data_IF_785292419024
#
_entry.id   IF_785292419024
#
_cell.length_a   1.000
_cell.length_b   1.000
_cell.length_c   1.000
_cell.angle_alpha   90.00
_cell.angle_beta   90.00
_cell.angle_gamma   90.00
#
_symmetry.space_group_name_H-M   'P 1'
#
loop_
_entity.id
_entity.type
_entity.pdbx_description
1 polymer ?
#
# COMPACT_ATOMS: atom_id res chain seq x y z
N UNK A 1 13.45 -19.60 -27.29
CA UNK A 1 13.57 -19.93 -28.54
C UNK A 1 12.14 -19.23 -29.36
N UNK A 2 12.18 -18.45 -30.46
CA UNK A 2 11.50 -17.50 -30.74
C UNK A 2 10.47 -18.59 -31.91
N UNK A 3 9.28 -17.94 -31.81
CA UNK A 3 8.75 -18.46 -33.18
C UNK A 3 6.94 -17.57 -32.79
N UNK A 4 6.51 -16.41 -34.15
CA UNK A 4 5.34 -16.47 -34.17
C UNK A 4 5.71 -14.78 -34.60
N UNK A 5 5.42 -14.54 -35.69
CA UNK A 5 5.52 -13.42 -36.57
C UNK A 5 4.60 -12.83 -36.57
N UNK A 6 3.92 -11.57 -36.77
CA UNK A 6 2.81 -10.46 -36.39
C UNK A 6 1.59 -10.91 -37.25
N UNK A 7 0.46 -10.51 -36.85
CA UNK A 7 -0.41 -9.81 -37.68
C UNK A 7 -1.47 -8.91 -36.72
N UNK A 8 -1.94 -7.81 -37.01
CA UNK A 8 -2.68 -6.64 -36.90
C UNK A 8 -4.33 -7.56 -36.17
N UNK A 9 -4.76 -6.87 -35.34
CA UNK A 9 -6.15 -6.85 -35.00
C UNK A 9 -6.60 -6.87 -33.45
N UNK A 10 -7.55 -6.02 -32.87
CA UNK A 10 -7.46 -5.22 -31.99
C UNK A 10 -8.37 -6.95 -31.33
N UNK A 11 -8.24 -6.41 -29.40
CA UNK A 11 -9.28 -6.92 -28.65
C UNK A 11 -8.92 -8.23 -27.95
N UNK A 12 -8.50 -7.99 -26.61
CA UNK A 12 -8.53 -8.81 -25.54
C UNK A 12 -7.63 -10.03 -25.19
N UNK A 13 -6.87 -9.93 -24.37
CA UNK A 13 -5.78 -10.20 -23.63
C UNK A 13 -4.58 -9.82 -22.59
N UNK A 14 -4.75 -9.29 -21.72
CA UNK A 14 -4.16 -9.04 -20.24
C UNK A 14 -4.35 -7.81 -19.99
N UNK A 15 -4.78 -8.02 -18.45
CA UNK A 15 -5.20 -6.98 -17.69
C UNK A 15 -3.88 -5.76 -17.08
N UNK A 16 -3.35 -5.66 -18.22
CA UNK A 16 -1.98 -4.94 -17.69
C UNK A 16 -2.05 -3.55 -18.26
N UNK A 17 -2.18 -2.56 -17.54
CA UNK A 17 -2.29 -0.86 -18.13
C UNK A 17 -0.84 -0.50 -18.65
N UNK A 18 -0.87 0.66 -19.72
CA UNK A 18 0.13 0.97 -20.01
C UNK A 18 1.54 1.27 -19.12
N UNK A 19 1.74 1.43 -18.19
CA UNK A 19 2.52 1.25 -16.98
C UNK A 19 3.29 0.19 -16.50
N UNK A 20 2.22 -1.36 -16.16
CA UNK A 20 2.57 -2.42 -16.10
C UNK A 20 3.03 -2.97 -17.59
N UNK A 21 2.52 -2.63 -18.58
CA UNK A 21 3.34 -3.27 -19.86
C UNK A 21 4.31 -2.68 -20.09
N UNK A 22 4.82 -1.39 -20.05
CA UNK A 22 6.22 -0.77 -19.80
C UNK A 22 7.15 -1.46 -18.83
N UNK A 23 6.93 -1.88 -17.90
CA UNK A 23 7.85 -2.23 -16.73
C UNK A 23 7.98 -3.77 -17.17
N UNK A 24 7.15 -4.17 -17.78
CA UNK A 24 7.70 -6.06 -18.13
C UNK A 24 8.88 -5.60 -19.39
N UNK A 25 8.72 -4.62 -20.10
CA UNK A 25 9.15 -4.49 -21.21
C UNK A 25 10.65 -3.97 -21.22
N UNK A 26 10.78 -3.46 -20.10
CA UNK A 26 12.06 -2.43 -19.80
C UNK A 26 13.07 -2.66 -20.07
N UNK A 27 14.31 -1.91 -20.57
CA UNK A 27 15.91 -2.31 -20.98
C UNK A 27 16.54 -1.20 -20.55
N UNK A 28 17.78 -1.47 -19.71
CA UNK A 28 18.65 -0.29 -20.10
C UNK A 28 18.54 0.95 -20.87
N UNK A 29 18.56 1.75 -21.14
CA UNK A 29 18.45 2.89 -22.19
C UNK A 29 17.13 2.96 -21.84
N UNK A 30 15.85 2.80 -21.59
CA UNK A 30 14.55 3.27 -22.01
C UNK A 30 14.84 4.72 -20.82
N UNK A 31 13.48 5.28 -21.53
CA UNK A 31 13.34 6.90 -20.88
C UNK A 31 11.99 6.39 -19.85
N UNK A 32 12.40 7.18 -18.92
CA UNK A 32 10.58 7.21 -18.06
C UNK A 32 10.82 8.97 -18.06
N UNK A 33 9.48 9.65 -17.46
CA UNK A 33 9.59 10.67 -16.89
C UNK A 33 9.15 10.36 -15.18
N UNK A 34 9.36 11.32 -14.77
CA UNK A 34 9.09 11.27 -13.36
C UNK A 34 9.06 12.72 -12.87
N UNK A 35 7.11 12.50 -12.42
CA UNK A 35 6.68 13.63 -12.31
C UNK A 35 6.41 13.50 -10.24
N UNK A 36 6.87 14.50 -9.76
CA UNK A 36 6.56 14.76 -8.34
C UNK A 36 5.42 14.80 -7.67
N UNK A 37 4.50 13.95 -7.33
CA UNK A 37 3.39 14.53 -6.80
C UNK A 37 2.67 15.32 -5.77
N UNK A 38 4.22 15.30 -4.57
CA UNK A 38 3.74 15.46 -3.58
C UNK A 38 3.99 14.86 -2.16
N UNK A 39 3.88 15.33 -1.00
CA UNK A 39 3.59 14.23 -0.18
C UNK A 39 2.54 14.27 1.06
N UNK A 40 1.98 13.24 0.94
CA UNK A 40 0.82 12.53 1.22
C UNK A 40 1.06 12.19 3.08
N UNK A 41 2.16 11.84 3.09
CA UNK A 41 2.85 11.80 4.87
C UNK A 41 3.77 12.49 5.01
N UNK A 42 3.44 13.11 6.07
CA UNK A 42 4.43 14.29 6.82
C UNK A 42 4.31 13.51 8.14
N UNK A 43 5.58 13.29 9.21
CA UNK A 43 6.22 13.29 10.44
C UNK A 43 5.75 14.36 11.14
N UNK A 44 5.17 15.17 11.75
CA UNK A 44 5.32 16.63 12.41
C UNK A 44 5.45 15.96 13.78
N UNK A 45 5.48 15.16 14.73
CA UNK A 45 5.95 14.53 15.79
C UNK A 45 5.35 15.13 17.03
N UNK A 46 3.75 15.11 16.71
CA UNK A 46 2.87 15.38 17.55
C UNK A 46 1.99 14.30 17.88
N UNK A 47 2.00 12.85 17.48
CA UNK A 47 1.03 11.84 17.91
C UNK A 47 1.83 11.00 18.81
N UNK A 48 1.45 10.16 19.48
CA UNK A 48 2.05 9.06 20.28
C UNK A 48 2.91 7.46 19.69
N UNK A 49 2.00 7.45 18.38
CA UNK A 49 2.33 6.43 17.67
C UNK A 49 1.96 6.70 15.97
N UNK A 50 1.83 5.66 15.39
CA UNK A 50 1.75 5.43 13.85
C UNK A 50 0.98 4.33 13.52
N UNK A 51 0.08 4.48 12.72
CA UNK A 51 -0.55 3.91 11.98
C UNK A 51 -0.34 3.46 10.19
N UNK A 52 0.74 2.38 9.72
CA UNK A 52 0.68 2.41 8.38
C UNK A 52 -0.19 1.43 8.01
N UNK A 53 -1.12 1.62 6.90
CA UNK A 53 -1.60 0.00 6.81
C UNK A 53 -1.29 0.31 4.88
N UNK A 54 -1.51 -0.61 4.03
CA UNK A 54 -1.95 -0.75 2.17
C UNK A 54 -1.28 -2.31 1.94
N UNK A 55 -1.71 -2.18 0.63
CA UNK A 55 -1.61 -3.29 -0.06
C UNK A 55 -0.04 -3.50 -0.64
N UNK A 56 0.07 -4.19 -1.83
CA UNK A 56 1.54 -4.37 -2.40
C UNK A 56 1.68 -3.10 -3.28
N UNK A 57 0.77 -2.38 -3.54
CA UNK A 57 0.69 -1.21 -4.43
C UNK A 57 1.70 0.02 -3.61
N UNK A 58 1.44 -0.36 -2.26
CA UNK A 58 1.16 0.83 -1.02
C UNK A 58 2.71 0.52 -0.23
N UNK A 59 3.12 -0.22 -0.96
CA UNK A 59 4.21 -1.24 -0.07
C UNK A 59 5.32 -0.32 0.15
N UNK A 60 5.50 0.06 -1.03
CA UNK A 60 6.99 0.95 -1.49
C UNK A 60 6.99 2.31 -0.48
N UNK A 61 5.78 3.26 -0.50
CA UNK A 61 5.70 4.31 0.20
C UNK A 61 5.83 4.17 1.64
N UNK A 62 5.44 2.99 2.15
CA UNK A 62 5.31 2.58 3.72
C UNK A 62 6.83 2.21 4.44
N UNK A 63 7.35 1.14 3.25
CA UNK A 63 8.70 1.02 4.01
C UNK A 63 9.61 1.98 3.43
N UNK A 64 9.19 3.23 2.93
CA UNK A 64 10.35 4.25 2.48
C UNK A 64 9.81 5.38 3.64
N UNK A 65 8.63 5.10 4.45
CA UNK A 65 7.99 5.95 5.43
C UNK A 65 8.91 5.41 6.78
N UNK A 66 8.94 4.47 6.65
CA UNK A 66 9.34 3.47 8.37
C UNK A 66 11.16 3.77 8.14
N UNK A 67 11.61 3.83 6.90
CA UNK A 67 13.35 4.07 7.02
C UNK A 67 13.45 5.49 7.47
N UNK A 68 12.44 6.27 7.07
CA UNK A 68 12.92 7.97 7.40
C UNK A 68 12.48 8.30 8.78
N UNK A 69 11.88 7.41 9.60
CA UNK A 69 11.20 8.18 10.83
C UNK A 69 12.23 7.34 11.84
N UNK A 70 12.35 8.66 12.63
CA UNK A 70 12.92 8.29 14.16
C UNK A 70 13.05 7.44 14.93
N UNK A 71 14.20 7.00 15.19
CA UNK A 71 14.00 5.57 16.11
C UNK A 71 13.65 5.10 17.17
N UNK A 72 13.13 5.81 17.87
CA UNK A 72 11.86 6.51 18.70
C UNK A 72 10.91 6.88 18.62
N UNK A 73 10.49 6.41 17.36
CA UNK A 73 8.49 6.71 17.19
C UNK A 73 8.25 5.42 17.02
N UNK A 74 7.24 5.09 17.54
CA UNK A 74 6.25 3.89 18.05
C UNK A 74 5.71 3.79 16.47
N UNK A 75 5.62 2.35 15.69
CA UNK A 75 4.89 2.23 14.70
C UNK A 75 4.65 0.98 14.34
N UNK A 76 3.02 0.74 14.17
CA UNK A 76 2.29 -0.55 13.91
C UNK A 76 2.17 -0.51 12.38
N UNK A 77 2.82 -1.21 11.22
CA UNK A 77 2.50 -1.45 10.01
C UNK A 77 1.56 -2.51 9.65
N UNK A 78 0.46 -2.53 8.83
CA UNK A 78 -0.12 -3.93 8.22
C UNK A 78 0.18 -3.48 6.81
N UNK A 79 0.78 -4.40 6.02
CA UNK A 79 1.22 -4.68 4.61
C UNK A 79 0.90 -6.07 4.20
N UNK A 80 -0.57 -5.75 2.96
CA UNK A 80 -0.96 -7.27 2.59
C UNK A 80 -0.25 -7.50 1.27
N UNK A 81 0.46 -8.42 0.97
CA UNK A 81 1.12 -9.07 -0.15
C UNK A 81 0.28 -9.97 -0.75
N UNK A 82 0.32 -10.49 -2.05
CA UNK A 82 0.08 -11.51 -2.58
C UNK A 82 0.01 -12.88 -2.35
N UNK A 83 1.95 -12.75 -1.86
CA UNK A 83 1.97 -14.47 -2.00
C UNK A 83 3.16 -13.98 -0.74
N UNK A 84 3.65 -15.10 0.10
CA UNK A 84 4.84 -15.07 0.78
C UNK A 84 6.22 -14.92 0.40
N UNK A 85 6.58 -14.87 -0.79
CA UNK A 85 7.46 -14.62 -1.78
C UNK A 85 7.59 -12.80 -1.90
N UNK A 86 6.78 -12.47 -1.71
CA UNK A 86 6.40 -10.89 -2.01
C UNK A 86 6.52 -10.00 -0.41
N UNK A 87 6.90 -10.77 0.44
CA UNK A 87 7.55 -10.31 1.75
C UNK A 87 9.19 -9.64 1.65
N UNK A 88 9.14 -8.86 2.15
CA UNK A 88 10.65 -7.93 1.87
C UNK A 88 11.21 -7.50 3.51
N UNK A 89 12.24 -8.31 3.60
CA UNK A 89 13.27 -8.58 4.96
C UNK A 89 13.08 -6.38 4.76
N UNK A 90 13.05 -6.43 6.03
CA UNK A 90 13.37 -4.98 6.45
C UNK A 90 14.39 -4.82 7.22
N UNK A 91 15.55 -3.44 7.51
CA UNK A 91 16.09 -3.08 8.42
C UNK A 91 15.49 -1.90 8.99
N UNK A 92 14.41 -2.02 10.29
CA UNK A 92 13.77 -0.58 10.83
C UNK A 92 14.12 -1.00 12.48
N UNK A 93 14.39 0.30 13.01
CA UNK A 93 14.30 0.43 14.43
C UNK A 93 13.24 -0.52 15.00
N UNK A 94 13.76 -0.68 16.57
CA UNK A 94 13.04 -1.58 17.27
C UNK A 94 11.35 -0.62 17.40
N UNK A 95 10.89 0.29 17.22
CA UNK A 95 9.77 0.89 17.68
C UNK A 95 8.89 0.60 16.53
N UNK A 96 9.43 -0.61 15.29
CA UNK A 96 8.52 -1.05 14.37
C UNK A 96 7.69 -2.48 14.44
N UNK A 97 6.67 -1.86 14.67
CA UNK A 97 6.23 -3.66 14.33
C UNK A 97 5.46 -3.53 12.77
N UNK A 98 5.81 -4.83 11.79
CA UNK A 98 5.50 -5.09 10.51
C UNK A 98 4.85 -6.35 10.84
N UNK A 99 3.16 -6.08 10.16
CA UNK A 99 2.31 -7.43 9.90
C UNK A 99 2.00 -7.18 8.51
N UNK A 100 2.87 -8.71 8.29
CA UNK A 100 2.64 -8.97 6.61
C UNK A 100 1.57 -9.75 6.52
N UNK A 101 0.37 -9.48 5.78
CA UNK A 101 -0.57 -10.28 5.83
C UNK A 101 -0.59 -10.51 4.09
N UNK A 102 -0.49 -12.26 4.28
CA UNK A 102 -0.86 -13.31 2.85
C UNK A 102 -2.08 -12.83 2.42
N UNK A 103 -2.40 -12.21 0.91
CA UNK A 103 -3.70 -12.48 0.25
C UNK A 103 -4.27 -14.09 0.63
N UNK A 104 -5.44 -14.40 0.72
CA UNK A 104 -5.75 -15.67 1.26
C UNK A 104 -5.69 -16.55 0.41
N UNK A 105 -6.01 -15.92 -0.74
CA UNK A 105 -5.83 -16.75 -2.29
C UNK A 105 -5.79 -15.66 -3.61
N UNK A 106 -5.50 -16.02 -4.59
CA UNK A 106 -5.15 -15.15 -5.45
C UNK A 106 -6.66 -14.56 -6.02
N UNK A 107 -7.88 -14.78 -5.64
CA UNK A 107 -8.95 -14.08 -6.58
C UNK A 107 -9.76 -13.28 -5.32
N UNK A 108 -9.02 -13.36 -4.31
CA UNK A 108 -9.39 -12.25 -2.74
C UNK A 108 -8.95 -10.70 -2.96
N UNK A 109 -10.15 -10.02 -2.74
CA UNK A 109 -10.33 -8.60 -3.41
C UNK A 109 -8.76 -8.20 -2.31
N UNK A 110 -8.41 -7.37 -3.26
CA UNK A 110 -7.13 -6.79 -2.42
C UNK A 110 -7.78 -5.39 -1.19
N UNK A 111 -6.64 -6.04 0.11
CA UNK A 111 -7.09 -4.58 0.65
C UNK A 111 -7.89 -5.43 1.88
N UNK A 112 -9.13 -6.19 1.74
CA UNK A 112 -9.72 -7.17 2.39
C UNK A 112 -9.35 -7.68 3.53
N UNK A 113 -7.75 -8.42 3.46
CA UNK A 113 -7.45 -8.80 4.25
C UNK A 113 -6.25 -7.89 5.22
N UNK A 114 -5.65 -6.74 4.67
CA UNK A 114 -5.44 -5.79 5.74
C UNK A 114 -6.62 -5.18 6.11
N UNK A 115 -7.89 -4.87 5.85
CA UNK A 115 -8.72 -3.94 6.93
C UNK A 115 -9.10 -5.17 8.25
N UNK A 116 -9.04 -6.42 7.41
CA UNK A 116 -9.86 -7.20 8.57
C UNK A 116 -8.65 -7.52 9.94
N UNK A 117 -7.42 -7.62 9.40
CA UNK A 117 -6.14 -7.22 10.20
C UNK A 117 -6.45 -6.73 11.61
N UNK A 118 -6.43 -4.98 11.09
CA UNK A 118 -6.77 -3.95 11.97
C UNK A 118 -7.92 -3.82 12.24
N UNK A 119 -9.17 -4.48 12.14
CA UNK A 119 -10.21 -4.49 12.98
C UNK A 119 -9.87 -5.47 14.06
N UNK A 120 -8.93 -6.55 13.92
CA UNK A 120 -8.87 -7.83 15.08
C UNK A 120 -7.97 -7.15 15.69
N UNK A 121 -7.20 -6.73 15.14
CA UNK A 121 -5.81 -6.02 16.15
C UNK A 121 -6.30 -5.57 17.41
N UNK A 122 -4.93 -5.88 18.38
CA UNK A 122 -4.88 -4.70 19.44
C UNK A 122 -4.15 -3.99 19.47
N UNK A 123 -4.28 -2.52 19.32
CA UNK A 123 -3.68 -1.00 18.58
C UNK A 123 -3.21 -0.65 20.13
N UNK A 124 -1.82 -0.40 20.01
CA UNK A 124 -1.75 0.01 21.15
C UNK A 124 -2.42 1.24 21.56
N UNK A 125 -2.19 1.95 22.89
CA UNK A 125 -3.27 3.24 23.76
C UNK A 125 -2.79 4.63 23.04
N UNK A 126 -3.13 5.21 23.15
CA UNK A 126 -3.13 6.78 22.46
C UNK A 126 -3.60 7.14 21.25
N UNK A 127 -3.12 8.21 20.81
CA UNK A 127 -3.53 9.14 19.76
C UNK A 127 -2.74 8.54 18.39
N UNK A 128 -3.21 7.67 17.68
CA UNK A 128 -2.20 7.68 16.40
C UNK A 128 -2.15 8.78 15.32
N UNK A 129 -0.91 9.16 14.70
CA UNK A 129 -1.03 9.48 13.21
C UNK A 129 -1.33 8.11 12.06
N UNK A 130 -2.33 8.38 11.23
CA UNK A 130 -2.47 7.26 10.40
C UNK A 130 -2.24 7.56 8.73
N UNK A 131 -1.88 6.85 8.31
CA UNK A 131 -1.42 6.60 6.84
C UNK A 131 -2.12 5.90 6.20
N UNK A 132 -2.91 5.49 5.49
CA UNK A 132 -3.39 4.29 4.64
C UNK A 132 -3.67 4.67 3.14
N UNK A 133 -2.86 3.55 1.97
CA UNK A 133 -2.77 3.60 0.71
C UNK A 133 -3.08 2.40 0.28
N UNK A 134 -3.32 2.26 -1.29
CA UNK A 134 -3.80 1.04 -1.64
C UNK A 134 -4.98 1.26 -2.41
N UNK A 135 -5.72 -0.07 -2.47
CA UNK A 135 -6.89 -0.16 -2.90
C UNK A 135 -7.80 0.79 -2.22
N UNK A 136 -8.99 1.34 -3.11
CA UNK A 136 -9.71 2.42 -2.52
C UNK A 136 -11.06 2.00 -1.44
N UNK A 137 -11.37 0.74 -1.74
CA UNK A 137 -11.89 -0.05 -0.86
C UNK A 137 -11.22 -0.15 0.77
N UNK A 138 -10.16 -0.61 1.09
CA UNK A 138 -9.46 -0.34 1.95
C UNK A 138 -8.98 0.97 2.52
N UNK A 139 -8.68 1.85 1.67
CA UNK A 139 -8.34 3.24 1.94
C UNK A 139 -9.50 3.77 2.48
N UNK A 140 -10.66 3.57 2.27
CA UNK A 140 -12.38 4.47 2.74
C UNK A 140 -12.60 3.66 3.58
N UNK A 141 -12.75 2.08 3.58
CA UNK A 141 -12.79 1.59 4.55
C UNK A 141 -12.40 1.29 6.34
N UNK A 142 -11.01 1.68 5.89
CA UNK A 142 -10.43 1.89 6.92
C UNK A 142 -10.60 3.15 7.65
N UNK A 143 -10.32 4.37 6.82
CA UNK A 143 -10.85 5.44 7.23
C UNK A 143 -12.46 5.57 8.18
N UNK A 144 -13.40 4.94 7.71
CA UNK A 144 -14.59 4.88 8.37
C UNK A 144 -14.22 3.92 9.29
N UNK A 145 -13.64 2.52 9.93
CA UNK A 145 -13.77 2.25 10.78
C UNK A 145 -13.22 3.09 12.18
N UNK A 146 -11.91 3.39 11.74
CA UNK A 146 -11.36 4.24 12.84
C UNK A 146 -11.67 5.41 13.44
N UNK A 147 -12.53 6.45 12.87
CA UNK A 147 -13.91 7.02 13.14
C UNK A 147 -14.44 6.53 13.80
N UNK A 148 -15.51 5.68 13.37
CA UNK A 148 -16.17 5.76 13.87
C UNK A 148 -16.24 4.52 14.99
N UNK A 149 -15.66 3.16 14.96
CA UNK A 149 -15.41 2.00 16.02
C UNK A 149 -14.48 2.60 16.75
N UNK A 150 -13.18 3.47 16.31
CA UNK A 150 -11.89 3.85 17.28
C UNK A 150 -11.97 5.29 17.80
N UNK A 151 -12.66 6.06 17.10
CA UNK A 151 -12.83 7.89 17.51
C UNK A 151 -11.32 8.18 17.36
N UNK A 152 -11.02 7.81 16.06
CA UNK A 152 -9.61 8.77 15.67
C UNK A 152 -10.15 10.11 14.97
N UNK A 153 -9.88 11.48 15.40
CA UNK A 153 -9.96 11.89 14.36
C UNK A 153 -9.63 12.31 12.96
N UNK A 154 -10.56 12.58 12.21
CA UNK A 154 -10.31 12.63 10.86
C UNK A 154 -9.16 13.23 9.98
N UNK A 155 -8.98 14.48 10.92
CA UNK A 155 -7.40 15.42 10.89
C UNK A 155 -6.39 14.20 11.01
N UNK A 156 -6.18 13.59 11.66
CA UNK A 156 -5.35 12.50 12.24
C UNK A 156 -5.14 11.16 11.14
N UNK A 157 -5.69 11.23 9.70
CA UNK A 157 -5.92 10.23 8.82
C UNK A 157 -5.61 10.81 7.56
N UNK A 158 -4.96 10.23 7.09
CA UNK A 158 -4.21 10.54 5.51
C UNK A 158 -4.65 9.28 5.06
N UNK A 159 -5.09 9.23 3.89
CA UNK A 159 -5.68 8.44 2.80
C UNK A 159 -5.70 8.68 1.51
N UNK A 160 -5.64 7.58 1.00
CA UNK A 160 -5.72 7.91 -0.86
C UNK A 160 -5.46 6.41 -0.94
N UNK A 161 -6.54 6.31 -2.15
CA UNK A 161 -6.99 5.28 -3.27
C UNK A 161 -6.10 5.31 -4.32
N UNK A 162 -4.79 4.39 -4.43
CA UNK A 162 -3.85 4.41 -5.44
C UNK A 162 -4.89 3.79 -6.90
N UNK A 163 -5.63 2.91 -6.21
CA UNK A 163 -6.62 2.17 -7.54
C UNK A 163 -7.42 1.23 -7.06
N UNK A 164 -8.69 0.90 -8.10
CA UNK A 164 -9.61 0.54 -7.71
C UNK A 164 -9.69 -0.80 -8.30
N UNK A 165 -10.11 -2.04 -7.56
CA UNK A 165 -10.01 -3.52 -8.02
C UNK A 165 -11.78 -3.11 -9.00
N UNK A 166 -10.87 -4.09 -10.14
CA UNK A 166 -11.89 -4.54 -11.43
C UNK A 166 -11.83 -2.90 -12.23
N UNK A 167 -11.49 -2.03 -11.96
CA UNK A 167 -11.35 -0.93 -13.14
C UNK A 167 -9.85 -0.33 -13.26
N UNK A 168 -9.87 -0.22 -14.39
CA UNK A 168 -8.27 0.58 -14.74
C UNK A 168 -8.77 1.97 -14.49
N UNK A 169 -7.28 2.31 -14.47
CA UNK A 169 -6.88 3.82 -14.09
C UNK A 169 -7.37 4.84 -15.27
N UNK A 170 -8.53 5.48 -15.35
CA UNK A 170 -8.60 6.63 -16.16
C UNK A 170 -7.75 7.05 -17.14
#
# INVERSE_FOLDING_TARGET
MVHGEVDGGGGTGGHSGPASSWATRAVPGDRVAIFDEGRIYTFEGQSSWQLLVGDESAAPAILGILRSLPADVRVKAFVEVPTEADIQKQDVHAGVDIEWIVRPNPLAKPGEAALAAVQKAELPDGDPFVYVAGEQGLATGLRRYLVNERSVPKSRICFTGYWKFGKAAP
#
